data_IF_081333492807
#
_entry.id   IF_081333492807
#
_cell.length_a   1.000
_cell.length_b   1.000
_cell.length_c   1.000
_cell.angle_alpha   90.00
_cell.angle_beta   90.00
_cell.angle_gamma   90.00
#
_symmetry.space_group_name_H-M   'P 1'
#
loop_
_entity.id
_entity.type
_entity.pdbx_description
1 polymer ?
#
# COMPACT_ATOMS: atom_id res chain seq x y z
N UNK A 1 -29.81 -4.69 -1.91
CA UNK A 1 -28.62 -5.70 -2.09
C UNK A 1 -27.48 -5.27 -0.98
N UNK A 2 -27.33 -6.55 -0.17
CA UNK A 2 -26.48 -6.50 1.16
C UNK A 2 -25.24 -6.05 0.74
N UNK A 3 -24.25 -5.01 1.55
CA UNK A 3 -23.14 -4.71 1.80
C UNK A 3 -22.01 -5.79 1.34
N UNK A 4 -21.96 -7.05 1.18
CA UNK A 4 -21.45 -8.17 0.84
C UNK A 4 -21.29 -8.14 -0.84
N UNK A 5 -22.57 -8.07 -1.66
CA UNK A 5 -22.78 -8.18 -2.57
C UNK A 5 -22.23 -6.53 -3.33
N UNK A 6 -21.82 -5.60 -2.88
CA UNK A 6 -21.53 -4.69 -3.96
C UNK A 6 -19.92 -4.83 -3.52
N UNK A 7 -19.19 -5.34 -2.74
CA UNK A 7 -17.84 -5.55 -2.53
C UNK A 7 -16.77 -6.31 -3.33
N UNK A 8 -17.86 -8.02 -3.75
CA UNK A 8 -17.65 -8.78 -4.32
C UNK A 8 -17.45 -8.22 -5.64
N UNK A 9 -18.24 -7.69 -6.04
CA UNK A 9 -18.75 -6.75 -7.42
C UNK A 9 -17.90 -6.12 -7.51
N UNK A 10 -17.37 -5.30 -6.94
CA UNK A 10 -15.77 -4.25 -7.30
C UNK A 10 -14.80 -5.43 -7.22
N UNK A 11 -14.30 -6.23 -6.48
CA UNK A 11 -13.11 -7.31 -6.50
C UNK A 11 -13.27 -8.04 -8.09
N UNK A 12 -14.51 -8.30 -8.33
CA UNK A 12 -14.96 -9.14 -9.71
C UNK A 12 -14.70 -8.06 -10.98
N UNK A 13 -14.99 -7.10 -10.81
CA UNK A 13 -14.91 -5.52 -11.77
C UNK A 13 -13.07 -5.62 -12.18
N UNK A 14 -12.63 -5.61 -10.56
CA UNK A 14 -11.02 -5.62 -10.92
C UNK A 14 -10.39 -6.42 -11.30
N UNK A 15 -11.03 -7.68 -11.03
CA UNK A 15 -10.63 -9.19 -11.40
C UNK A 15 -10.70 -9.05 -13.64
N UNK A 16 -11.63 -8.69 -13.68
CA UNK A 16 -12.13 -8.82 -14.74
C UNK A 16 -11.34 -7.54 -15.39
N UNK A 17 -11.19 -6.39 -15.26
CA UNK A 17 -10.33 -5.07 -15.66
C UNK A 17 -9.18 -5.89 -16.18
N UNK A 18 -8.15 -6.47 -15.12
CA UNK A 18 -6.76 -7.21 -15.15
C UNK A 18 -7.16 -8.26 -16.12
N UNK A 19 -8.18 -8.84 -16.06
CA UNK A 19 -8.16 -10.21 -17.59
C UNK A 19 -8.38 -9.71 -18.26
N UNK A 20 -8.89 -7.81 -19.11
CA UNK A 20 -8.98 -8.03 -20.14
C UNK A 20 -8.10 -7.25 -20.44
N UNK A 21 -6.87 -6.29 -19.44
CA UNK A 21 -5.49 -6.01 -19.91
C UNK A 21 -4.93 -6.71 -21.03
N UNK A 22 -4.43 -7.82 -21.25
CA UNK A 22 -3.65 -8.74 -21.88
C UNK A 22 -4.56 -9.20 -23.85
N UNK A 23 -5.82 -8.53 -23.67
CA UNK A 23 -6.52 -8.33 -24.63
C UNK A 23 -6.71 -7.62 -25.55
N UNK A 24 -6.45 -6.52 -24.40
CA UNK A 24 -6.68 -5.10 -25.43
C UNK A 24 -5.73 -4.86 -25.80
N UNK A 25 -4.23 -4.54 -24.89
CA UNK A 25 -2.86 -4.47 -25.65
C UNK A 25 -2.01 -4.93 -24.83
N UNK A 26 -1.70 -6.35 -25.93
CA UNK A 26 -0.04 -6.98 -25.47
C UNK A 26 1.31 -6.96 -25.70
N UNK A 27 1.42 -5.71 -25.20
CA UNK A 27 2.88 -4.90 -25.09
C UNK A 27 3.61 -5.38 -24.03
N UNK A 28 4.90 -5.63 -24.12
CA UNK A 28 5.61 -6.12 -23.06
C UNK A 28 5.97 -4.62 -21.88
N UNK A 29 5.71 -3.56 -22.62
CA UNK A 29 6.08 -1.93 -21.76
C UNK A 29 5.18 -2.07 -20.78
N UNK A 30 3.52 -2.23 -21.23
CA UNK A 30 2.25 -2.41 -20.44
C UNK A 30 2.55 -3.54 -19.37
N UNK A 31 2.75 -4.77 -19.72
CA UNK A 31 2.52 -5.40 -18.49
C UNK A 31 3.87 -5.49 -17.43
N UNK A 32 5.44 -5.00 -18.21
CA UNK A 32 5.85 -4.44 -16.67
C UNK A 32 5.05 -3.51 -16.03
N UNK A 33 5.18 -2.23 -16.56
CA UNK A 33 4.15 -1.03 -15.96
C UNK A 33 2.88 -1.70 -15.39
N UNK A 34 1.96 -2.60 -15.25
CA UNK A 34 1.20 -3.13 -14.61
C UNK A 34 1.84 -4.03 -13.32
N UNK A 35 2.76 -4.38 -13.96
CA UNK A 35 3.56 -5.35 -12.78
C UNK A 35 3.99 -4.87 -11.56
N UNK A 36 4.56 -3.50 -11.69
CA UNK A 36 5.23 -2.64 -11.19
C UNK A 36 4.11 -2.53 -10.29
N UNK A 37 2.89 -1.76 -10.78
CA UNK A 37 2.08 -1.13 -10.02
C UNK A 37 1.11 -2.19 -9.12
N UNK A 38 1.02 -3.17 -9.60
CA UNK A 38 0.52 -4.41 -8.84
C UNK A 38 1.38 -4.51 -7.64
N UNK A 39 2.51 -4.85 -7.79
CA UNK A 39 3.38 -5.44 -6.55
C UNK A 39 3.20 -3.67 -5.53
N UNK A 40 3.72 -3.19 -5.81
CA UNK A 40 3.35 -1.81 -5.45
C UNK A 40 2.08 -1.39 -4.84
N UNK A 41 1.27 -1.57 -5.27
CA UNK A 41 -0.54 -1.29 -4.96
C UNK A 41 -0.58 -3.11 -3.81
N UNK A 42 -0.20 -3.61 -3.79
CA UNK A 42 -0.16 -4.58 -2.15
C UNK A 42 0.54 -4.03 -1.07
N UNK A 43 1.98 -3.37 -1.35
CA UNK A 43 2.59 -2.31 -0.96
C UNK A 43 1.81 -1.83 0.67
N UNK A 44 1.13 -0.97 -0.97
CA UNK A 44 0.68 0.44 -0.13
C UNK A 44 -0.85 -0.04 0.73
N UNK A 45 -1.74 -1.58 0.30
CA UNK A 45 -2.27 -2.06 0.76
C UNK A 45 -1.78 -2.01 2.38
N UNK A 46 -0.72 -2.75 2.41
CA UNK A 46 -0.39 -3.07 3.62
C UNK A 46 -0.19 -1.71 4.36
N UNK A 47 0.44 -1.36 3.73
CA UNK A 47 0.12 0.32 4.39
C UNK A 47 -0.51 1.05 5.11
N UNK A 48 -1.41 1.05 3.99
CA UNK A 48 -2.84 1.60 3.97
C UNK A 48 -4.03 0.79 5.49
N UNK A 49 -3.92 -0.34 5.93
CA UNK A 49 -4.04 -1.45 6.93
C UNK A 49 -3.69 -0.59 8.09
N UNK A 50 -2.08 -0.81 8.12
CA UNK A 50 -1.34 0.36 9.33
C UNK A 50 -1.53 1.85 9.36
N UNK A 51 -1.40 2.43 8.29
CA UNK A 51 -2.34 3.86 8.80
C UNK A 51 -3.60 4.42 8.46
N UNK A 52 -4.41 3.90 7.74
CA UNK A 52 -5.25 4.57 7.29
C UNK A 52 -6.61 3.86 8.47
N UNK A 53 -6.03 2.69 9.08
CA UNK A 53 -7.29 1.64 9.42
C UNK A 53 -6.48 2.21 11.36
N UNK A 54 -5.30 1.82 11.44
CA UNK A 54 -4.93 1.88 12.75
C UNK A 54 -4.39 3.32 13.15
N UNK A 55 -4.08 4.09 12.41
CA UNK A 55 -3.27 5.76 12.61
C UNK A 55 -2.00 5.49 12.60
N UNK A 56 -1.59 4.43 12.52
CA UNK A 56 0.02 4.58 12.95
C UNK A 56 1.28 5.04 11.62
N UNK A 57 0.98 5.86 11.70
CA UNK A 57 2.64 6.67 10.90
C UNK A 57 3.54 5.94 10.18
N UNK A 58 4.24 5.11 9.44
CA UNK A 58 5.09 4.19 8.82
C UNK A 58 6.37 5.28 8.00
N UNK A 59 6.98 6.01 8.60
CA UNK A 59 8.29 6.28 7.08
C UNK A 59 9.48 5.43 7.12
N UNK A 60 8.97 3.98 7.68
CA UNK A 60 10.40 2.91 7.35
C UNK A 60 9.71 1.55 6.51
N UNK A 61 8.93 2.00 5.78
CA UNK A 61 7.92 0.97 4.82
C UNK A 61 8.99 0.53 3.79
N UNK A 62 9.74 1.07 3.30
CA UNK A 62 10.61 0.73 2.30
C UNK A 62 11.95 -0.07 2.58
N UNK A 63 12.41 0.00 3.92
CA UNK A 63 13.04 -0.60 4.46
C UNK A 63 12.90 -1.96 4.56
N UNK A 64 11.24 -2.73 5.29
CA UNK A 64 10.93 -3.92 4.81
C UNK A 64 10.87 -4.32 3.95
N UNK A 65 10.12 -3.45 2.76
CA UNK A 65 9.92 -4.47 1.11
C UNK A 65 11.93 -4.10 0.81
N UNK A 66 12.73 -3.06 1.25
CA UNK A 66 14.11 -3.54 0.43
C UNK A 66 15.01 -4.93 1.36
N UNK A 67 14.62 -4.85 2.88
CA UNK A 67 14.88 -6.17 3.18
C UNK A 67 14.85 -7.46 2.80
N UNK A 68 13.49 -7.20 2.37
CA UNK A 68 12.89 -8.36 1.41
C UNK A 68 13.65 -8.62 0.32
N UNK A 69 13.64 -7.70 -0.42
CA UNK A 69 14.40 -8.04 -1.77
C UNK A 69 15.74 -8.58 -1.71
N UNK A 70 16.61 -7.63 -0.54
CA UNK A 70 17.75 -8.00 -0.48
C UNK A 70 18.10 -9.61 0.02
N UNK A 71 17.23 -10.03 1.09
CA UNK A 71 17.47 -11.19 1.85
C UNK A 71 16.99 -12.37 0.92
N UNK A 72 16.01 -12.33 -0.09
CA UNK A 72 16.04 -12.92 -1.44
C UNK A 72 16.98 -13.01 -2.14
N UNK A 73 17.42 -11.93 -2.71
CA UNK A 73 18.83 -11.49 -3.35
C UNK A 73 19.76 -12.46 -2.79
N UNK A 74 20.35 -11.91 -1.91
CA UNK A 74 21.33 -12.78 -0.88
C UNK A 74 21.10 -14.59 -1.00
N UNK A 75 20.19 -14.81 -0.61
CA UNK A 75 20.20 -16.53 -0.59
C UNK A 75 20.05 -17.24 -2.23
N UNK A 76 19.67 -16.04 -3.03
CA UNK A 76 19.77 -17.17 -4.24
C UNK A 76 20.76 -16.79 -4.85
N UNK A 77 21.65 -15.77 -4.97
CA UNK A 77 23.13 -15.13 -5.54
C UNK A 77 23.75 -15.49 -5.06
N UNK A 78 23.88 -15.87 -3.84
CA UNK A 78 25.62 -16.33 -2.70
C UNK A 78 25.28 -17.56 -2.59
N UNK A 79 24.02 -18.54 -1.74
CA UNK A 79 23.80 -19.07 -1.22
C UNK A 79 22.74 -20.34 -2.71
N UNK A 80 22.58 -20.04 -3.30
CA UNK A 80 22.05 -20.77 -4.45
C UNK A 80 20.71 -21.44 -4.30
N UNK A 81 20.33 -20.66 -3.42
CA UNK A 81 18.50 -21.30 -3.08
C UNK A 81 17.42 -21.19 -3.84
N UNK A 82 16.29 -22.03 -3.89
CA UNK A 82 15.35 -21.55 -4.72
C UNK A 82 14.79 -20.62 -4.71
N UNK A 83 14.40 -19.66 -5.48
CA UNK A 83 13.63 -18.52 -5.16
C UNK A 83 12.76 -18.04 -4.14
N UNK A 84 11.32 -19.38 -4.22
CA UNK A 84 10.76 -19.33 -2.90
C UNK A 84 10.91 -19.82 -1.90
N UNK A 85 11.92 -20.50 -1.82
CA UNK A 85 12.38 -20.86 -0.31
C UNK A 85 13.15 -19.11 0.05
N UNK A 86 13.74 -18.96 -0.77
CA UNK A 86 14.51 -17.40 -0.48
C UNK A 86 13.03 -16.29 -0.10
N UNK A 87 12.57 -16.98 -0.62
CA UNK A 87 10.98 -15.60 -0.71
C UNK A 87 10.50 -15.78 0.65
N UNK A 88 9.97 -16.98 1.26
CA UNK A 88 9.53 -17.39 2.04
C UNK A 88 10.44 -17.22 3.42
N UNK A 89 11.98 -17.47 3.55
CA UNK A 89 13.01 -17.20 4.76
C UNK A 89 12.93 -15.70 4.83
N UNK A 90 12.87 -15.04 3.59
CA UNK A 90 12.88 -13.23 4.07
C UNK A 90 11.79 -12.25 4.28
N UNK A 91 10.62 -13.30 4.14
CA UNK A 91 9.25 -12.71 4.88
C UNK A 91 9.13 -13.64 6.13
N UNK A 92 9.35 -14.21 6.56
CA UNK A 92 9.54 -15.13 8.06
C UNK A 92 10.75 -14.12 8.69
N UNK A 93 11.69 -13.74 8.05
CA UNK A 93 13.23 -13.11 8.74
C UNK A 93 12.14 -11.80 9.00
N UNK A 94 11.90 -11.07 7.99
CA UNK A 94 11.38 -10.05 8.25
C UNK A 94 10.30 -9.52 8.75
N UNK A 95 8.96 -10.74 9.43
CA UNK A 95 8.16 -10.51 9.89
C UNK A 95 8.42 -10.97 11.55
N UNK A 96 9.68 -11.64 11.81
CA UNK A 96 10.15 -11.68 12.78
C UNK A 96 10.79 -10.47 13.35
N UNK A 97 11.67 -9.56 12.60
CA UNK A 97 12.38 -8.56 13.18
C UNK A 97 11.39 -7.35 13.22
N UNK A 98 9.98 -7.55 11.92
CA UNK A 98 9.00 -6.52 12.73
C UNK A 98 8.25 -6.53 13.61
N UNK A 99 8.25 -7.87 14.26
CA UNK A 99 7.65 -8.29 15.46
C UNK A 99 8.43 -7.97 16.76
N UNK A 100 9.65 -8.30 17.01
CA UNK A 100 10.54 -7.74 17.83
C UNK A 100 10.48 -6.40 18.04
N UNK A 101 10.70 -5.82 17.06
CA UNK A 101 10.89 -4.11 16.57
C UNK A 101 9.77 -3.59 17.09
N UNK A 102 8.33 -4.30 16.43
CA UNK A 102 6.95 -3.58 17.12
C UNK A 102 6.79 -3.12 18.29
N UNK A 103 7.24 -4.22 19.37
CA UNK A 103 7.13 -3.68 20.64
C UNK A 103 7.65 -2.13 21.25
N UNK A 104 8.43 -2.14 21.35
CA UNK A 104 9.50 -0.91 21.84
C UNK A 104 8.93 0.22 20.78
N UNK A 105 8.57 0.42 20.10
CA UNK A 105 8.50 1.33 18.38
C UNK A 105 6.90 1.45 18.76
N UNK A 106 6.26 0.90 18.86
CA UNK A 106 4.43 0.91 18.99
C UNK A 106 4.22 1.36 20.24
N UNK A 107 5.16 1.55 21.28
CA UNK A 107 4.80 2.39 22.57
C UNK A 107 4.80 3.76 22.39
N UNK A 108 5.43 4.48 21.51
CA UNK A 108 5.32 5.64 20.89
C UNK A 108 3.88 6.14 20.43
N UNK A 109 3.66 6.86 20.11
CA UNK A 109 2.10 7.62 19.76
C UNK A 109 2.83 9.15 18.52
N UNK A 110 2.06 9.05 17.80
CA UNK A 110 2.48 10.49 17.21
C UNK A 110 3.23 10.49 16.00
N UNK A 111 3.74 11.51 16.20
CA UNK A 111 4.87 11.75 15.32
C UNK A 111 6.22 11.07 16.03
N UNK A 112 6.69 10.75 17.50
CA UNK A 112 7.84 10.20 17.75
C UNK A 112 7.98 8.50 17.39
N UNK A 113 6.37 7.98 16.67
CA UNK A 113 6.42 6.60 16.19
C UNK A 113 7.39 6.81 14.46
N UNK A 114 6.61 8.44 14.37
CA UNK A 114 7.31 7.89 12.23
C UNK A 114 8.87 7.88 12.38
N UNK A 115 9.40 8.29 13.44
CA UNK A 115 10.70 9.33 13.71
C UNK A 115 10.99 8.14 14.14
N UNK A 116 11.00 7.03 15.06
CA UNK A 116 11.68 5.58 15.11
C UNK A 116 11.73 4.71 14.08
N UNK A 117 10.54 4.88 12.96
CA UNK A 117 10.55 3.99 12.20
C UNK A 117 11.53 4.42 10.78
N UNK A 118 11.72 6.14 10.14
CA UNK A 118 12.14 6.63 9.85
C UNK A 118 13.79 6.55 10.31
N UNK A 119 14.02 6.14 11.67
CA UNK A 119 15.52 5.69 11.88
C UNK A 119 15.61 4.35 11.33
N UNK A 120 14.86 3.42 11.73
CA UNK A 120 14.85 1.94 11.23
C UNK A 120 15.26 2.31 9.44
N UNK A 121 14.73 2.80 8.60
CA UNK A 121 14.75 3.41 7.14
C UNK A 121 16.66 3.36 7.02
N UNK A 122 16.76 4.58 7.67
CA UNK A 122 18.06 5.04 8.26
C UNK A 122 19.07 3.57 7.90
N UNK A 123 19.14 2.91 9.47
CA UNK A 123 20.02 2.08 9.53
C UNK A 123 20.01 0.79 8.26
N UNK A 124 18.83 0.52 8.02
CA UNK A 124 19.01 -0.60 7.10
C UNK A 124 19.71 -0.02 5.56
N UNK A 125 19.04 1.37 5.38
CA UNK A 125 20.15 1.91 4.35
C UNK A 125 21.20 2.13 4.01
N UNK A 126 21.91 2.27 5.27
CA UNK A 126 23.16 2.70 5.86
C UNK A 126 23.85 1.21 5.88
N UNK A 127 23.33 0.09 6.44
CA UNK A 127 23.98 -1.29 6.20
C UNK A 127 23.94 -1.62 4.89
N UNK A 128 22.83 -1.88 4.12
CA UNK A 128 22.63 -2.04 2.59
C UNK A 128 24.00 -1.36 1.54
N UNK A 129 24.04 0.22 2.04
CA UNK A 129 24.74 0.91 1.52
C UNK A 129 26.37 0.29 1.41
N UNK A 130 26.91 0.49 2.72
CA UNK A 130 28.12 -0.03 3.43
C UNK A 130 28.29 -1.69 3.22
N UNK A 131 27.45 -2.32 3.24
CA UNK A 131 28.08 -4.00 3.34
C UNK A 131 28.59 -4.40 1.99
N UNK A 132 29.51 -4.29 1.06
CA UNK A 132 29.58 -4.67 -0.46
C UNK A 132 29.80 -6.15 -0.27
N UNK A 133 30.02 -6.47 0.75
CA UNK A 133 30.31 -8.14 0.66
C UNK A 133 29.22 -8.80 0.57
N UNK A 134 27.64 -8.30 0.83
CA UNK A 134 26.76 -9.12 0.73
C UNK A 134 25.81 -8.06 -0.26
N UNK A 135 25.53 -6.81 -0.09
CA UNK A 135 24.66 -6.21 -0.81
C UNK A 135 25.08 -5.72 -2.31
N UNK A 136 26.17 -5.81 -2.29
CA UNK A 136 27.13 -5.41 -3.12
C UNK A 136 27.40 -3.04 -3.24
N UNK A 137 26.69 -3.13 -2.23
CA UNK A 137 27.09 -1.84 -1.58
C UNK A 137 26.34 -0.63 -2.09
N UNK A 138 26.67 0.46 -2.41
CA UNK A 138 26.33 1.19 -3.38
C UNK A 138 25.65 1.05 -4.44
N UNK A 139 26.24 0.40 -5.23
CA UNK A 139 26.14 -0.27 -7.06
C UNK A 139 24.87 -1.47 -6.82
N UNK A 140 24.53 -1.83 -5.63
CA UNK A 140 23.47 -3.24 -5.73
C UNK A 140 23.88 -4.39 -6.02
N UNK A 141 23.12 -5.33 -6.12
CA UNK A 141 23.42 -6.64 -6.22
C UNK A 141 22.64 -7.13 -7.90
N UNK A 142 23.01 -8.03 -8.52
CA UNK A 142 22.11 -8.75 -9.62
C UNK A 142 21.42 -9.76 -8.83
N UNK A 143 19.97 -10.30 -9.24
CA UNK A 143 19.38 -10.74 -8.77
C UNK A 143 18.84 -12.22 -9.93
N UNK A 144 19.67 -13.34 -9.80
CA UNK A 144 18.89 -14.09 -10.27
C UNK A 144 17.22 -14.28 -10.86
N UNK A 145 16.66 -15.47 -12.04
CA UNK A 145 15.21 -15.16 -12.48
C UNK A 145 14.98 -15.98 -11.24
N UNK A 146 13.41 -15.37 -11.08
CA UNK A 146 13.19 -16.28 -10.26
C UNK A 146 12.45 -17.76 -10.93
N UNK A 147 12.65 -18.88 -9.79
CA UNK A 147 12.66 -20.26 -10.09
C UNK A 147 11.12 -21.19 -9.04
N UNK A 148 10.43 -21.39 -10.05
CA UNK A 148 9.11 -21.52 -8.97
C UNK A 148 8.78 -23.05 -9.54
N UNK A 149 9.77 -24.28 -8.06
CA UNK A 149 9.22 -25.45 -8.27
C UNK A 149 10.37 -26.28 -10.32
N UNK A 150 11.32 -25.42 -10.42
CA UNK A 150 12.02 -25.69 -11.17
C UNK A 150 11.97 -25.05 -12.64
N UNK A 151 10.58 -24.36 -12.62
CA UNK A 151 10.56 -23.63 -14.11
C UNK A 151 10.65 -22.15 -13.46
N UNK A 152 11.57 -21.88 -14.71
CA UNK A 152 12.22 -20.32 -14.66
C UNK A 152 10.89 -19.41 -15.03
N UNK A 153 10.53 -18.14 -14.02
CA UNK A 153 8.95 -17.29 -14.70
C UNK A 153 9.99 -16.26 -15.82
N UNK A 154 10.05 -16.61 -16.41
CA UNK A 154 10.09 -15.72 -17.56
C UNK A 154 9.10 -15.52 -18.57
N UNK A 155 9.61 -14.08 -19.10
CA UNK A 155 7.74 -13.28 -19.94
C UNK A 155 7.20 -12.30 -19.13
N UNK A 156 7.14 -11.00 -19.69
CA UNK A 156 6.21 -9.64 -18.40
C UNK A 156 5.02 -10.72 -18.27
N UNK A 157 4.14 -11.02 -19.14
CA UNK A 157 2.73 -11.34 -18.91
C UNK A 157 2.57 -12.52 -17.75
N UNK A 158 3.96 -13.68 -17.96
CA UNK A 158 3.56 -14.50 -16.37
C UNK A 158 4.03 -13.79 -15.32
N UNK A 159 5.00 -12.70 -15.39
CA UNK A 159 4.82 -11.70 -13.94
C UNK A 159 3.88 -10.81 -14.08
N UNK A 160 3.21 -9.95 -14.77
CA UNK A 160 1.84 -10.26 -15.09
C UNK A 160 0.72 -10.54 -13.73
N UNK A 161 0.89 -11.93 -14.50
CA UNK A 161 -0.29 -12.92 -13.97
C UNK A 161 0.14 -13.00 -12.40
N UNK A 162 1.17 -13.17 -12.24
CA UNK A 162 1.83 -13.55 -10.42
C UNK A 162 1.46 -12.03 -9.62
N UNK A 163 1.63 -11.00 -10.43
CA UNK A 163 1.15 -9.16 -9.70
C UNK A 163 -0.11 -9.47 -9.42
N UNK A 164 -0.96 -9.87 -10.54
CA UNK A 164 -2.40 -9.77 -10.87
C UNK A 164 -2.67 -10.73 -9.40
N UNK A 165 -2.63 -11.81 -9.60
CA UNK A 165 -3.09 -12.62 -8.67
C UNK A 165 -2.61 -12.50 -6.85
N UNK A 166 -1.06 -11.70 -6.64
CA UNK A 166 -1.16 -11.41 -5.62
C UNK A 166 -2.31 -10.48 -4.82
N UNK A 167 -2.30 -9.23 -6.27
CA UNK A 167 -3.11 -7.91 -5.91
C UNK A 167 -4.43 -8.56 -5.47
N UNK A 168 -5.26 -9.02 -6.39
CA UNK A 168 -6.56 -10.06 -5.96
C UNK A 168 -6.65 -11.33 -4.43
N UNK A 169 -5.31 -11.66 -4.36
CA UNK A 169 -5.62 -12.06 -3.17
C UNK A 169 -5.38 -11.60 -2.06
N UNK A 170 -4.62 -10.17 -1.66
CA UNK A 170 -4.14 -9.50 -0.92
C UNK A 170 -5.23 -8.13 -0.12
N UNK A 171 -6.32 -8.52 -1.64
CA UNK A 171 -7.06 -6.87 -1.62
C UNK A 171 -8.45 -8.02 -1.31
N UNK A 172 -8.89 -8.99 -1.63
CA UNK A 172 -9.72 -9.86 -0.89
C UNK A 172 -9.59 -9.93 0.52
N UNK A 173 -8.19 -10.29 0.84
CA UNK A 173 -7.61 -10.78 2.36
C UNK A 173 -7.79 -9.23 3.29
N UNK A 174 -7.57 -8.11 2.53
CA UNK A 174 -7.35 -6.90 3.34
C UNK A 174 -8.84 -6.06 3.49
N UNK A 175 -9.77 -6.79 2.49
CA UNK A 175 -11.43 -6.22 2.59
C UNK A 175 -12.33 -7.14 3.55
N UNK A 176 -11.40 -8.63 3.62
CA UNK A 176 -12.30 -9.03 5.06
C UNK A 176 -11.51 -9.13 6.38
N UNK A 177 -10.23 -8.38 6.19
CA UNK A 177 -9.83 -8.00 7.47
C UNK A 177 -10.51 -6.50 8.26
N UNK A 178 -10.52 -5.99 7.07
CA UNK A 178 -11.41 -4.36 7.35
C UNK A 178 -12.77 -4.56 8.09
N UNK A 179 -13.12 -6.08 7.63
CA UNK A 179 -14.51 -5.56 8.34
C UNK A 179 -14.65 -6.99 8.97
N UNK A 180 -13.52 -7.79 9.65
CA UNK A 180 -13.57 -8.81 10.72
C UNK A 180 -13.79 -7.73 12.14
N UNK A 181 -13.48 -8.59 13.14
CA UNK A 181 -13.75 -8.06 14.16
C UNK A 181 -12.60 -7.71 14.92
N UNK A 182 -11.01 -7.56 14.11
CA UNK A 182 -9.86 -7.40 14.30
C UNK A 182 -9.91 -6.02 13.38
N UNK A 183 -10.56 -5.69 12.19
CA UNK A 183 -10.47 -4.86 11.35
C UNK A 183 -11.72 -3.23 11.60
N UNK A 184 -12.56 -4.11 13.09
CA UNK A 184 -13.42 -3.07 13.82
C UNK A 184 -12.67 -2.48 14.53
N UNK A 185 -11.78 -3.34 15.67
CA UNK A 185 -10.93 -2.54 16.98
C UNK A 185 -9.57 -1.89 16.17
N UNK A 186 -8.79 -2.11 14.82
CA UNK A 186 -8.13 -1.55 14.22
C UNK A 186 -8.75 0.42 13.98
N UNK A 187 -9.82 0.47 13.96
CA UNK A 187 -10.99 1.59 13.59
C UNK A 187 -11.21 2.88 14.84
N UNK A 188 -11.21 1.43 15.90
CA UNK A 188 -11.56 2.24 17.38
C UNK A 188 -10.40 2.46 17.56
N UNK A 189 -9.15 1.68 17.40
CA UNK A 189 -7.66 2.32 18.19
C UNK A 189 -7.78 3.92 17.55
N UNK A 190 -7.82 3.97 15.78
CA UNK A 190 -7.37 4.91 15.42
C UNK A 190 -8.34 6.27 15.92
N UNK A 191 -9.85 6.07 16.29
CA UNK A 191 -10.35 6.85 16.68
C UNK A 191 -9.58 7.50 18.09
N UNK A 192 -9.49 6.51 18.77
CA UNK A 192 -9.14 6.70 20.14
C UNK A 192 -8.29 5.77 21.23
N UNK A 193 -7.00 5.86 21.53
CA UNK A 193 -6.56 4.32 21.89
C UNK A 193 -7.13 4.18 23.24
N UNK A 194 -7.71 4.84 24.02
CA UNK A 194 -8.06 5.22 25.49
C UNK A 194 -8.93 4.85 25.29
N UNK A 195 -10.14 5.30 24.80
CA UNK A 195 -11.52 4.36 24.80
C UNK A 195 -11.40 3.05 24.23
N UNK A 196 -10.99 2.46 23.18
CA UNK A 196 -10.59 1.01 22.45
C UNK A 196 -9.78 0.58 24.01
N UNK A 197 -9.17 1.07 24.48
CA UNK A 197 -8.31 -0.16 25.77
C UNK A 197 -9.70 -0.24 27.19
N UNK A 198 -10.60 0.50 26.57
CA UNK A 198 -11.53 0.98 27.92
C UNK A 198 -12.75 -0.16 27.53
N UNK A 199 -12.84 -0.10 26.01
CA UNK A 199 -13.94 -1.01 25.48
C UNK A 199 -13.34 -2.61 25.43
N UNK A 200 -12.11 -2.93 26.06
CA UNK A 200 -11.30 -4.16 26.16
C UNK A 200 -10.24 -4.75 25.02
N UNK A 201 -10.29 -3.65 24.62
CA UNK A 201 -9.18 -4.03 22.99
C UNK A 201 -7.93 -4.26 23.29
N UNK A 202 -7.75 -5.22 23.40
CA UNK A 202 -5.99 -4.91 23.27
C UNK A 202 -4.97 -4.31 22.53
N UNK A 203 -5.04 -2.91 22.45
CA UNK A 203 -3.84 -2.16 21.70
C UNK A 203 -3.02 -2.42 20.94
N UNK A 204 -2.11 -2.78 22.05
CA UNK A 204 -0.73 -3.39 21.90
C UNK A 204 -0.88 -4.21 20.74
N UNK A 205 -1.45 -5.26 21.20
CA UNK A 205 -1.64 -6.94 20.41
C UNK A 205 -2.00 -6.50 18.83
N UNK A 206 -2.72 -5.58 18.68
CA UNK A 206 -3.92 -5.28 17.63
C UNK A 206 -2.65 -4.42 16.78
N UNK A 207 -2.05 -3.62 17.25
CA UNK A 207 -1.14 -2.67 16.43
C UNK A 207 0.05 -3.76 16.25
N UNK A 208 0.46 -4.68 16.92
CA UNK A 208 1.88 -5.27 16.48
C UNK A 208 1.47 -6.27 15.48
N UNK A 209 -0.24 -7.01 15.59
CA UNK A 209 -0.71 -7.88 14.30
C UNK A 209 -0.51 -6.98 13.13
N UNK A 210 -0.48 -6.06 13.23
CA UNK A 210 -1.15 -5.57 11.81
C UNK A 210 0.29 -4.89 11.37
N UNK A 211 1.13 -4.16 12.43
CA UNK A 211 2.47 -4.08 11.69
C UNK A 211 3.06 -5.21 11.02
N UNK A 212 3.16 -6.13 11.59
CA UNK A 212 4.22 -7.15 11.09
C UNK A 212 3.42 -7.87 10.04
N UNK A 213 2.04 -7.61 9.57
CA UNK A 213 1.44 -8.21 8.91
C UNK A 213 1.72 -7.03 7.19
N UNK A 214 2.26 -5.92 7.65
CA UNK A 214 2.28 -4.90 6.65
C UNK A 214 3.98 -5.06 6.22
N UNK A 215 4.30 -5.00 7.19
CA UNK A 215 6.01 -5.67 6.84
C UNK A 215 6.24 -7.08 6.34
N UNK A 216 5.62 -8.00 6.57
CA UNK A 216 5.90 -8.96 5.54
C UNK A 216 4.86 -9.04 4.15
N UNK A 217 4.05 -8.55 3.97
CA UNK A 217 3.55 -7.82 2.91
C UNK A 217 4.43 -6.73 1.61
N UNK A 218 4.96 -5.87 2.64
CA UNK A 218 6.18 -5.13 1.86
C UNK A 218 7.24 -6.22 1.73
N UNK A 219 7.94 -6.92 2.39
CA UNK A 219 8.80 -8.31 2.01
C UNK A 219 8.94 -8.89 0.93
N UNK A 220 7.19 -9.24 1.06
CA UNK A 220 6.94 -10.71 -0.02
C UNK A 220 7.08 -9.87 -1.40
N UNK A 221 6.44 -8.93 -1.40
CA UNK A 221 6.46 -7.67 -2.89
C UNK A 221 7.62 -7.11 -2.96
N UNK A 222 8.85 -6.79 -2.31
CA UNK A 222 10.02 -6.39 -2.53
C UNK A 222 11.21 -7.75 -3.28
N UNK A 223 10.83 -8.64 -2.37
CA UNK A 223 11.63 -10.19 -3.30
C UNK A 223 10.80 -10.22 -4.49
N UNK A 224 9.86 -10.13 -5.08
CA UNK A 224 9.28 -10.54 -6.35
C UNK A 224 9.46 -9.26 -7.37
N UNK A 225 9.76 -7.97 -6.90
CA UNK A 225 9.71 -6.85 -7.48
C UNK A 225 11.81 -7.11 -7.55
N UNK A 226 12.20 -7.25 -6.47
CA UNK A 226 13.99 -7.66 -7.00
C UNK A 226 14.25 -8.37 -8.17
N UNK A 227 13.60 -9.70 -8.13
CA UNK A 227 13.65 -10.63 -9.23
C UNK A 227 12.91 -10.17 -10.70
N UNK A 228 11.87 -9.61 -10.18
CA UNK A 228 10.90 -9.35 -11.67
C UNK A 228 12.00 -8.01 -12.31
N UNK A 229 12.38 -6.88 -11.25
CA UNK A 229 13.81 -5.91 -11.92
C UNK A 229 14.99 -7.10 -12.37
N UNK A 230 15.34 -8.32 -12.00
CA UNK A 230 16.79 -8.63 -11.86
C UNK A 230 17.99 -7.99 -11.22
N UNK A 231 17.77 -7.13 -10.70
CA UNK A 231 18.40 -5.90 -10.01
C UNK A 231 18.23 -5.54 -8.77
N UNK A 232 18.60 -5.37 -7.47
CA UNK A 232 18.12 -4.71 -6.81
C UNK A 232 19.31 -3.37 -5.81
N UNK A 233 19.06 -2.06 -5.37
CA UNK A 233 19.87 -1.38 -5.20
C UNK A 233 19.33 -0.87 -3.88
N UNK A 234 20.52 -0.07 -2.89
CA UNK A 234 19.90 0.78 -1.38
C UNK A 234 18.56 1.69 -1.74
N UNK A 235 18.95 2.20 -2.74
CA UNK A 235 17.80 2.81 -2.78
C UNK A 235 16.32 2.71 -2.53
N UNK A 236 15.88 1.36 -3.29
CA UNK A 236 14.70 0.35 -2.71
C UNK A 236 14.62 0.47 -1.32
N UNK A 237 15.54 0.64 -0.24
CA UNK A 237 14.99 0.68 1.33
C UNK A 237 14.83 2.08 1.67
N UNK A 238 15.09 3.05 1.19
CA UNK A 238 15.33 5.11 1.00
C UNK A 238 14.22 5.21 1.82
N UNK A 239 14.18 6.42 2.42
CA UNK A 239 13.17 7.54 2.39
C UNK A 239 12.60 7.91 1.33
N UNK A 240 12.66 8.04 0.51
CA UNK A 240 11.97 9.02 -0.52
C UNK A 240 11.29 8.41 -1.18
N UNK A 241 11.52 6.54 -0.78
CA UNK A 241 10.62 5.04 -0.99
C UNK A 241 9.54 5.13 -0.69
N UNK A 242 9.75 5.48 0.87
CA UNK A 242 8.94 4.97 2.18
C UNK A 242 7.76 6.62 1.74
N UNK A 243 8.54 8.03 1.69
CA UNK A 243 7.43 8.63 1.24
C UNK A 243 6.14 8.79 0.17
N UNK A 244 7.39 7.88 -0.97
CA UNK A 244 6.07 7.84 -1.97
C UNK A 244 5.29 7.04 -1.73
N UNK A 245 5.51 5.65 -0.96
CA UNK A 245 4.01 4.81 -0.68
C UNK A 245 3.15 5.52 0.23
N UNK A 246 3.56 6.39 1.06
CA UNK A 246 2.79 6.98 1.94
C UNK A 246 2.21 8.14 1.12
N UNK A 247 2.41 9.04 0.47
CA UNK A 247 1.53 9.24 -0.55
C UNK A 247 0.58 8.61 -1.58
N UNK A 248 0.75 7.21 -1.97
CA UNK A 248 0.12 6.75 -2.51
C UNK A 248 -0.77 6.68 -1.42
N UNK A 249 -0.99 5.91 -0.21
CA UNK A 249 -1.73 6.42 0.34
C UNK A 249 -2.84 6.76 0.97
N UNK A 250 -2.37 8.06 0.72
CA UNK A 250 -2.90 9.65 0.98
C UNK A 250 -3.41 9.90 -0.14
N UNK A 251 -3.03 9.83 -1.20
CA UNK A 251 -3.59 10.25 -2.52
C UNK A 251 -4.52 9.63 -3.08
N UNK A 252 -4.62 8.32 -2.58
CA UNK A 252 -5.65 6.94 -2.95
C UNK A 252 -6.74 7.13 -2.15
N UNK A 253 -6.55 7.98 -0.75
CA UNK A 253 -7.71 7.71 0.17
C UNK A 253 -7.45 6.74 1.24
N UNK A 254 -6.95 7.43 2.95
CA UNK A 254 -6.72 6.98 4.19
C UNK A 254 -8.29 5.93 4.36
N UNK A 255 -8.06 4.63 4.83
CA UNK A 255 -8.66 3.39 5.10
C UNK A 255 -9.85 2.91 3.95
N UNK A 256 -9.21 3.34 2.77
CA UNK A 256 -9.68 2.83 1.44
C UNK A 256 -8.93 1.85 0.82
N UNK A 257 -9.01 0.93 0.73
CA UNK A 257 -8.52 -0.46 0.31
C UNK A 257 -8.35 -0.32 -1.24
N UNK A 258 -9.64 0.36 -2.09
CA UNK A 258 -9.56 0.40 -3.62
C UNK A 258 -8.69 1.64 -3.79
N UNK A 259 -8.68 2.89 -2.75
CA UNK A 259 -7.82 3.73 -2.83
C UNK A 259 -6.77 3.24 -2.84
N UNK A 260 -5.83 2.84 -2.26
CA UNK A 260 -4.65 2.27 -1.72
C UNK A 260 -4.33 1.55 -3.24
N UNK A 261 -4.87 0.99 -4.46
CA UNK A 261 -4.92 0.43 -6.23
C UNK A 261 -4.67 1.69 -6.57
N UNK A 262 -5.98 2.76 -6.45
CA UNK A 262 -6.16 3.96 -7.46
C UNK A 262 -4.96 4.63 -7.03
N UNK A 263 -4.14 5.22 -5.89
CA UNK A 263 -3.21 5.67 -5.19
C UNK A 263 -1.30 5.41 -6.10
N UNK A 264 -1.65 3.79 -5.91
CA UNK A 264 -0.37 3.40 -6.24
C UNK A 264 0.10 3.83 -8.11
N UNK A 265 -1.54 2.83 -8.87
CA UNK A 265 -1.68 3.25 -10.11
C UNK A 265 -1.34 4.79 -10.40
N UNK A 266 -1.76 6.02 -9.72
CA UNK A 266 -1.47 7.07 -10.15
C UNK A 266 0.12 7.94 -9.73
N UNK A 267 0.61 7.08 -9.14
CA UNK A 267 1.85 7.75 -8.67
C UNK A 267 2.58 7.10 -9.56
N UNK A 268 2.78 5.95 -9.62
CA UNK A 268 3.60 5.61 -10.49
C UNK A 268 3.09 5.28 -12.35
N UNK A 269 2.02 5.65 -13.03
CA UNK A 269 1.79 6.10 -14.02
C UNK A 269 2.02 7.65 -14.21
N UNK A 270 1.58 8.84 -13.47
CA UNK A 270 1.67 9.71 -13.22
C UNK A 270 3.30 10.30 -14.28
N UNK A 271 4.43 10.13 -14.12
CA UNK A 271 5.71 9.95 -14.38
C UNK A 271 5.61 10.03 -16.06
N UNK A 272 5.02 8.76 -16.56
CA UNK A 272 5.50 7.98 -17.75
C UNK A 272 4.46 8.58 -18.61
N UNK A 273 3.28 9.26 -18.14
CA UNK A 273 2.48 10.14 -18.68
C UNK A 273 2.95 11.63 -18.93
N UNK A 274 4.07 12.00 -17.96
CA UNK A 274 4.92 13.38 -18.17
C UNK A 274 6.09 13.38 -18.49
N UNK A 275 6.17 12.58 -18.99
CA UNK A 275 7.56 12.31 -19.69
C UNK A 275 7.62 13.31 -21.15
N UNK A 276 6.47 13.80 -21.33
CA UNK A 276 6.30 14.38 -22.59
C UNK A 276 6.62 16.02 -22.33
N UNK A 277 6.86 16.12 -21.21
CA UNK A 277 6.76 17.46 -20.24
C UNK A 277 8.60 17.59 -20.43
N UNK A 278 9.78 16.79 -20.37
CA UNK A 278 10.71 16.61 -20.40
C UNK A 278 11.51 17.08 -19.11
N UNK A 279 12.48 18.22 -19.60
CA UNK A 279 12.88 19.12 -18.32
C UNK A 279 11.65 19.15 -16.68
N UNK A 280 10.48 19.81 -17.13
CA UNK A 280 9.38 20.20 -16.25
C UNK A 280 8.52 19.08 -15.31
N UNK A 281 8.83 17.39 -15.89
CA UNK A 281 8.20 16.44 -15.80
C UNK A 281 8.04 16.91 -13.80
N UNK A 282 9.17 16.87 -13.40
CA UNK A 282 9.01 16.62 -11.88
C UNK A 282 8.66 18.15 -11.19
N UNK A 283 8.11 19.14 -11.92
CA UNK A 283 7.67 20.36 -10.91
C UNK A 283 6.42 20.17 -11.29
N UNK A 284 5.91 19.67 -12.53
CA UNK A 284 4.37 19.14 -13.14
C UNK A 284 3.90 18.28 -11.91
N UNK A 285 4.46 16.93 -12.10
CA UNK A 285 4.26 16.16 -10.68
C UNK A 285 4.21 16.47 -9.34
N UNK A 286 5.26 17.52 -9.26
CA UNK A 286 4.83 18.21 -7.48
C UNK A 286 3.85 19.25 -8.00
N UNK A 287 3.14 19.67 -9.12
CA UNK A 287 2.00 20.75 -8.80
C UNK A 287 0.60 19.38 -8.39
N UNK A 288 0.32 18.42 -9.21
CA UNK A 288 -0.53 17.85 -9.81
C UNK A 288 -0.90 17.12 -7.89
N UNK A 289 0.34 16.68 -7.40
CA UNK A 289 0.21 16.07 -6.41
C UNK A 289 -0.04 16.76 -4.99
N UNK A 290 0.26 18.32 -5.05
CA UNK A 290 -0.20 19.17 -4.35
C UNK A 290 -1.36 19.75 -4.55
N UNK A 291 -1.91 20.15 -6.01
CA UNK A 291 -3.11 20.25 -6.24
C UNK A 291 -3.90 19.30 -6.03
N UNK A 292 -3.93 18.14 -5.92
CA UNK A 292 -4.92 16.89 -5.33
C UNK A 292 -5.02 16.74 -3.88
N UNK A 293 -3.97 16.76 -3.25
CA UNK A 293 -3.87 16.80 -1.37
C UNK A 293 -4.94 18.33 -0.86
N UNK A 294 -4.55 19.17 -1.91
CA UNK A 294 -5.69 20.51 -1.20
C UNK A 294 -6.65 20.14 -1.81
N UNK A 295 -6.95 19.80 -2.83
CA UNK A 295 -8.32 20.07 -3.44
C UNK A 295 -9.66 18.46 -3.12
N UNK A 296 -8.48 17.35 -2.65
CA UNK A 296 -9.10 16.28 -2.15
C UNK A 296 -8.70 15.55 -0.97
N UNK A 297 -9.27 16.32 0.47
CA UNK A 297 -8.81 16.47 1.65
C UNK A 297 -8.84 14.80 2.14
N UNK A 298 -9.90 14.29 1.48
CA UNK A 298 -9.82 12.46 1.94
C UNK A 298 -9.34 11.99 0.87
N UNK A 299 -8.62 11.89 0.24
CA UNK A 299 -8.18 11.08 -1.03
C UNK A 299 -9.45 10.95 -2.21
N UNK A 300 -8.57 10.67 -3.48
CA UNK A 300 -9.57 10.62 -4.85
C UNK A 300 -11.03 9.52 -4.51
N UNK A 301 -10.62 8.44 -4.06
CA UNK A 301 -11.50 7.35 -3.97
C UNK A 301 -12.63 7.88 -3.21
N UNK A 302 -12.53 7.93 -1.90
CA UNK A 302 -13.30 8.70 -0.69
C UNK A 302 -13.70 9.85 -1.57
N UNK A 303 -13.57 10.99 -2.02
CA UNK A 303 -14.40 11.91 -2.57
C UNK A 303 -14.54 11.72 -3.48
N UNK A 304 -14.53 11.12 -4.85
CA UNK A 304 -15.30 10.61 -5.61
C UNK A 304 -16.61 9.33 -5.67
N UNK A 305 -17.07 9.10 -4.51
CA UNK A 305 -17.49 7.97 -3.99
C UNK A 305 -18.66 9.01 -3.68
N UNK A 306 -18.37 10.03 -2.71
CA UNK A 306 -18.99 11.07 -2.25
C UNK A 306 -19.78 11.78 -2.99
N UNK A 307 -19.23 11.78 -4.44
CA UNK A 307 -19.87 12.65 -5.39
C UNK A 307 -20.88 11.72 -5.82
N UNK A 308 -20.13 10.66 -6.64
CA UNK A 308 -21.48 9.98 -7.16
C UNK A 308 -22.73 9.23 -5.86
N UNK A 309 -22.68 9.63 -4.53
CA UNK A 309 -23.28 9.49 -4.22
C UNK A 309 -23.93 10.08 -3.40
N UNK A 310 -23.68 11.83 -3.92
CA UNK A 310 -24.74 13.23 -3.85
C UNK A 310 -26.05 12.78 -4.17
N UNK A 311 -27.35 12.20 -3.49
CA UNK A 311 -28.84 12.28 -3.85
C UNK A 311 -28.90 13.44 -4.46
N UNK A 312 -29.53 13.94 -6.01
CA UNK A 312 -29.92 15.31 -6.28
C UNK A 312 -30.83 15.60 -5.11
N UNK A 313 -30.48 16.80 -4.34
CA UNK A 313 -31.17 17.55 -3.81
C UNK A 313 -32.51 18.13 -4.34
N UNK A 314 -33.77 17.25 -5.07
CA UNK A 314 -34.50 18.24 -5.14
C UNK A 314 -34.68 19.14 -4.11
N UNK A 315 -34.85 20.51 -4.14
CA UNK A 315 -35.12 21.77 -3.59
C UNK A 315 -36.72 21.13 -3.43
N UNK A 316 -36.93 20.69 -2.21
CA UNK A 316 -38.36 20.86 -1.37
C UNK A 316 -38.67 22.10 -1.42
N UNK A 317 -39.44 23.13 -2.13
CA UNK A 317 -40.02 24.35 -2.09
C UNK A 317 -40.57 23.92 -1.40
N UNK A 318 -39.94 24.79 0.05
CA UNK A 318 -40.84 25.32 1.23
C UNK A 318 -41.71 26.26 0.82
N UNK A 319 -43.04 25.38 1.20
CA UNK A 319 -44.64 26.34 1.13
C UNK A 319 -44.46 26.80 1.68
N UNK A 320 -45.07 28.03 1.93
CA UNK A 320 -45.16 29.16 2.43
C UNK A 320 -46.28 28.88 3.47
N UNK A 321 -45.45 29.20 4.55
CA UNK A 321 -46.31 28.80 6.08
C UNK A 321 -47.51 30.36 5.86
N UNK A 322 -48.70 29.62 5.73
CA UNK A 322 -49.76 30.63 5.82
C UNK A 322 -50.48 30.37 7.16
N UNK A 323 -50.94 31.28 7.27
CA UNK A 323 -52.17 31.60 8.38
C UNK A 323 -52.21 30.76 10.05
N UNK A 324 -51.42 32.01 10.94
CA UNK A 324 -51.93 32.13 12.18
C UNK A 324 -53.45 32.68 12.06
N UNK A 325 -54.42 31.90 13.41
CA UNK A 325 -55.50 32.78 13.31
C UNK A 325 -55.11 33.41 14.48
N UNK A 326 -55.48 34.89 14.02
CA UNK A 326 -55.63 36.07 15.29
C UNK A 326 -56.99 35.65 16.06
N UNK A 327 -57.33 35.99 16.90
CA UNK A 327 -58.24 36.13 18.25
C UNK A 327 -58.68 35.40 18.80
N UNK A 328 -58.97 35.64 20.11
CA UNK A 328 -60.16 35.86 20.66
C UNK A 328 -59.73 36.16 22.45
N UNK A 329 -59.57 37.37 22.46
CA UNK A 329 -59.97 38.13 23.92
C UNK A 329 -61.01 37.55 24.50
N UNK A 330 -60.96 37.07 25.86
CA UNK A 330 -61.60 37.86 26.88
C UNK A 330 -61.04 36.99 28.18
#
# INVERSE_FOLDING_TARGET
>A
MTPLFRTHAVLAVLALLMLALPLLDPSSYIFDLATRVGFTAVVVIGLNLLFGYAGQVSLGHAAFFGLGGYASAILTTHFGWPSMAALAIGAVAVGALAFVIARPILRLAGYHLAMATLSLAFIVTIVCTNEQRWTGGSDGMPVPPFTLFGWTLEGDLSWYAVASACLLLVTWGALNLARSPAGRALQAIRGSEVAARLSGIDVARAKTRVFVLSAVLASVMGSLMAHHAGFITPAATGLPRSVEFLMMVVLGGMASIYGSIVGAALVMLLPQVLHAFGAWETLVMGLILTGTLIFMRNGIVPTLRFWLQMPNKRVVSSAPESAQPEGSSK
#
